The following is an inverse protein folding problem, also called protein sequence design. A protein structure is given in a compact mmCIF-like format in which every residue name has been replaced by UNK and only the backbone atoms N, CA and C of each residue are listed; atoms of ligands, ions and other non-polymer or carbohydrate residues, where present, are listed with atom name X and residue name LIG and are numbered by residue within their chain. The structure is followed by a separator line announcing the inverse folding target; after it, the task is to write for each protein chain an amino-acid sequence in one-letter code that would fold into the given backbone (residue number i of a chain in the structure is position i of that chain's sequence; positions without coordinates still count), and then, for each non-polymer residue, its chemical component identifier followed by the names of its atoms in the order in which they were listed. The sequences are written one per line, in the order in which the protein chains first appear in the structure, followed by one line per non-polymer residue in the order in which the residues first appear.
data_IF_801797754190
#
_entry.id   IF_801797754190
#
_cell.length_a   1.000
_cell.length_b   1.000
_cell.length_c   1.000
_cell.angle_alpha   90.00
_cell.angle_beta   90.00
_cell.angle_gamma   90.00
#
_symmetry.space_group_name_H-M   'P 1'
#
loop_
_entity.id
_entity.type
_entity.pdbx_description
1 polymer ?
#
# COMPACT_ATOMS: atom_id res chain seq x y z
N UNK A 1 -60.02 -18.71 15.32
CA UNK A 1 -59.60 -19.74 13.62
C UNK A 1 -58.24 -19.20 13.45
N UNK A 2 -57.25 -20.43 13.58
CA UNK A 2 -55.84 -19.64 13.48
C UNK A 2 -55.48 -19.73 12.29
N UNK A 3 -54.96 -19.06 11.80
CA UNK A 3 -54.42 -18.59 10.56
C UNK A 3 -52.73 -19.56 9.88
N UNK A 4 -53.15 -20.51 9.46
CA UNK A 4 -50.77 -21.52 9.38
C UNK A 4 -50.78 -21.10 8.38
N UNK A 5 -49.86 -20.25 8.68
CA UNK A 5 -48.64 -19.49 8.20
C UNK A 5 -47.74 -20.76 7.42
N UNK A 6 -48.20 -21.15 6.23
CA UNK A 6 -47.32 -22.53 5.50
C UNK A 6 -45.58 -21.60 5.30
N UNK A 7 -45.05 -21.90 6.40
CA UNK A 7 -43.44 -22.17 5.96
C UNK A 7 -42.98 -23.15 4.84
N UNK A 8 -42.46 -21.67 3.77
CA UNK A 8 -42.19 -22.22 2.53
C UNK A 8 -40.51 -22.77 3.01
N UNK A 9 -40.84 -24.30 2.45
CA UNK A 9 -39.57 -25.24 2.74
C UNK A 9 -38.45 -24.64 1.92
N UNK A 10 -37.19 -23.96 2.54
CA UNK A 10 -36.23 -23.64 2.13
C UNK A 10 -35.27 -24.73 0.94
N UNK A 11 -35.66 -24.43 0.08
CA UNK A 11 -34.85 -25.73 -1.17
C UNK A 11 -33.72 -25.25 -1.67
N UNK A 12 -32.06 -25.64 -0.94
CA UNK A 12 -31.23 -25.11 -1.40
C UNK A 12 -30.89 -25.49 -2.94
N UNK A 13 -30.71 -24.34 -3.34
CA UNK A 13 -29.83 -24.09 -5.37
C UNK A 13 -28.64 -24.74 -5.56
N UNK A 14 -28.34 -24.73 -4.50
CA UNK A 14 -26.48 -25.64 -4.84
C UNK A 14 -26.32 -26.65 -4.35
N UNK A 15 -25.74 -27.55 -4.77
CA UNK A 15 -25.43 -28.48 -3.86
C UNK A 15 -23.77 -28.37 -3.77
N UNK A 16 -23.49 -28.67 -2.96
CA UNK A 16 -22.32 -29.20 -2.48
C UNK A 16 -21.70 -30.23 -2.55
N UNK A 17 -20.72 -30.70 -3.44
CA UNK A 17 -20.12 -31.83 -3.81
C UNK A 17 -19.04 -32.08 -2.82
N UNK A 18 -18.90 -33.01 -2.57
CA UNK A 18 -17.74 -33.32 -1.21
C UNK A 18 -18.09 -32.72 0.11
N UNK A 19 -17.93 -33.90 1.22
CA UNK A 19 -18.23 -33.53 2.70
C UNK A 19 -17.78 -31.64 2.99
N UNK A 20 -17.78 -31.72 4.29
CA UNK A 20 -17.14 -30.42 5.19
C UNK A 20 -15.60 -30.21 4.47
N UNK A 21 -15.31 -29.22 4.23
CA UNK A 21 -13.89 -28.89 4.24
C UNK A 21 -13.09 -29.01 5.33
N UNK A 22 -12.44 -29.98 5.65
CA UNK A 22 -11.78 -29.72 6.58
C UNK A 22 -10.49 -28.67 7.09
N UNK A 23 -11.24 -27.68 7.45
CA UNK A 23 -10.25 -26.45 7.58
C UNK A 23 -9.07 -26.99 8.95
N UNK A 24 -7.80 -27.48 8.25
CA UNK A 24 -6.74 -28.11 8.58
C UNK A 24 -6.25 -26.64 9.82
N UNK A 25 -5.98 -26.61 10.90
CA UNK A 25 -6.08 -25.31 11.62
C UNK A 25 -4.28 -24.89 11.20
N UNK A 26 -4.36 -23.86 10.50
CA UNK A 26 -2.97 -23.39 10.38
C UNK A 26 -2.60 -22.50 11.23
N UNK A 27 -1.08 -23.31 11.92
CA UNK A 27 -0.43 -23.21 13.23
C UNK A 27 -0.50 -21.43 13.20
N UNK A 28 -0.77 -20.65 14.33
CA UNK A 28 -0.31 -18.92 14.39
C UNK A 28 1.13 -18.98 15.08
N UNK A 29 2.03 -20.23 14.78
CA UNK A 29 3.44 -19.96 15.05
C UNK A 29 4.06 -19.04 14.25
N UNK A 30 4.57 -18.57 14.25
CA UNK A 30 5.48 -17.34 13.46
C UNK A 30 6.64 -18.52 12.38
N UNK A 31 6.42 -17.96 11.74
CA UNK A 31 7.33 -19.24 10.79
C UNK A 31 7.61 -18.00 10.05
N UNK A 32 9.09 -18.67 8.95
CA UNK A 32 9.67 -17.94 7.96
C UNK A 32 9.26 -17.72 6.95
N UNK A 33 9.02 -16.32 5.97
CA UNK A 33 8.49 -16.53 4.42
C UNK A 33 9.12 -17.78 4.40
N UNK A 34 8.34 -18.50 2.64
CA UNK A 34 8.88 -19.18 2.30
C UNK A 34 10.08 -18.41 1.02
N UNK A 35 9.68 -17.12 1.02
CA UNK A 35 11.02 -16.30 0.09
C UNK A 35 12.11 -15.49 1.25
N UNK A 36 11.86 -16.39 2.31
CA UNK A 36 12.62 -15.26 2.97
C UNK A 36 14.79 -15.85 2.57
N UNK A 37 15.10 -14.92 2.00
CA UNK A 37 16.54 -15.16 1.51
C UNK A 37 17.22 -16.09 2.06
N UNK A 38 17.09 -16.39 3.97
CA UNK A 38 17.76 -17.25 4.48
C UNK A 38 17.40 -17.81 5.81
N UNK A 39 15.89 -17.77 5.41
CA UNK A 39 14.48 -18.34 6.69
C UNK A 39 14.61 -17.68 7.52
N UNK A 40 14.96 -16.53 7.71
CA UNK A 40 14.81 -15.79 9.11
C UNK A 40 13.97 -15.36 9.35
N UNK A 41 13.39 -15.23 11.10
CA UNK A 41 12.42 -14.77 11.21
C UNK A 41 12.49 -13.40 11.71
N UNK A 42 11.93 -12.40 11.86
CA UNK A 42 11.94 -10.88 12.17
C UNK A 42 11.54 -11.08 13.60
N UNK A 43 12.57 -10.37 14.04
CA UNK A 43 13.24 -10.67 15.78
C UNK A 43 13.93 -11.50 16.58
N UNK A 44 14.42 -12.89 15.73
CA UNK A 44 14.87 -13.76 16.37
C UNK A 44 16.56 -12.79 16.65
N UNK A 45 17.06 -13.81 17.78
CA UNK A 45 18.73 -13.42 18.35
C UNK A 45 19.43 -13.14 17.01
N UNK A 46 18.85 -14.50 15.95
CA UNK A 46 20.20 -14.53 14.73
C UNK A 46 19.73 -13.31 13.99
N UNK A 47 18.83 -12.44 14.42
CA UNK A 47 18.51 -11.44 13.51
C UNK A 47 18.86 -10.01 13.86
N UNK A 48 20.12 -10.24 14.61
CA UNK A 48 20.98 -8.73 15.12
C UNK A 48 21.12 -8.30 14.11
N UNK A 49 20.75 -6.88 14.44
CA UNK A 49 20.29 -5.88 13.93
C UNK A 49 21.66 -5.52 12.72
N UNK A 50 22.54 -6.29 12.47
CA UNK A 50 24.01 -5.18 12.01
C UNK A 50 24.63 -6.12 10.50
N UNK A 51 23.97 -7.25 10.00
CA UNK A 51 24.15 -8.17 9.02
C UNK A 51 23.25 -7.79 7.92
N UNK A 52 22.02 -7.87 8.29
CA UNK A 52 21.25 -7.93 7.01
C UNK A 52 19.95 -7.28 6.76
N UNK A 53 20.74 -5.63 7.53
CA UNK A 53 20.05 -4.24 7.60
C UNK A 53 21.33 -3.61 6.80
N UNK A 54 22.16 -4.33 6.17
CA UNK A 54 22.59 -3.89 4.51
C UNK A 54 22.20 -3.75 3.76
N UNK A 55 21.34 -3.18 3.02
CA UNK A 55 20.46 -3.08 1.85
C UNK A 55 21.46 -1.87 1.58
N UNK A 56 22.38 -2.33 0.57
CA UNK A 56 23.92 -1.62 0.07
C UNK A 56 22.81 -1.15 -1.42
N UNK A 57 22.20 -0.38 -1.36
CA UNK A 57 22.05 -0.06 -3.20
C UNK A 57 23.21 0.20 -3.92
N UNK A 58 23.29 -0.57 -4.98
CA UNK A 58 24.36 -0.60 -6.07
C UNK A 58 24.53 0.44 -6.93
N UNK A 59 23.60 1.73 -6.70
CA UNK A 59 23.49 2.35 -7.78
C UNK A 59 24.39 3.24 -6.95
N UNK A 60 25.38 4.09 -8.15
CA UNK A 60 26.03 5.14 -8.13
C UNK A 60 25.83 6.02 -6.95
N UNK A 61 26.20 7.15 -6.47
CA UNK A 61 25.99 8.07 -5.25
C UNK A 61 25.70 9.15 -6.27
N UNK A 62 26.47 9.48 -7.28
CA UNK A 62 26.23 10.61 -8.53
C UNK A 62 25.33 10.07 -9.33
N UNK A 63 24.95 11.16 -9.87
CA UNK A 63 24.35 10.61 -10.99
C UNK A 63 24.68 10.88 -12.59
N UNK A 64 24.28 10.11 -13.18
CA UNK A 64 24.86 10.19 -14.73
C UNK A 64 24.77 11.43 -15.24
N UNK A 65 25.51 11.62 -16.55
CA UNK A 65 25.57 12.38 -17.62
C UNK A 65 24.00 13.61 -17.55
N UNK A 66 23.19 14.40 -17.54
CA UNK A 66 21.70 14.03 -17.66
C UNK A 66 20.93 13.58 -16.64
N UNK A 67 21.19 13.39 -15.70
CA UNK A 67 20.15 12.48 -14.57
C UNK A 67 20.32 13.73 -13.53
N UNK A 68 19.48 13.93 -12.90
CA UNK A 68 19.15 14.75 -11.60
C UNK A 68 18.77 14.22 -10.35
N UNK A 69 19.00 14.17 -9.66
CA UNK A 69 18.25 13.46 -8.41
C UNK A 69 17.12 14.68 -7.64
N UNK A 70 17.78 15.79 -8.47
CA UNK A 70 16.69 16.63 -7.66
C UNK A 70 15.87 17.52 -8.40
N UNK A 71 14.75 17.45 -8.45
CA UNK A 71 13.82 18.50 -9.48
C UNK A 71 14.59 20.04 -9.48
N UNK A 72 14.87 20.45 -8.66
CA UNK A 72 15.66 21.72 -8.63
C UNK A 72 16.99 22.29 -9.63
N UNK A 73 17.55 20.71 -9.80
CA UNK A 73 18.86 20.98 -10.69
C UNK A 73 18.59 20.67 -12.01
N UNK A 74 17.32 20.38 -12.52
CA UNK A 74 16.82 20.29 -13.85
C UNK A 74 16.59 21.57 -14.42
N UNK A 75 16.34 21.89 -15.97
CA UNK A 75 15.86 23.36 -16.43
C UNK A 75 14.55 23.80 -15.96
N UNK A 76 14.72 25.04 -16.19
CA UNK A 76 13.37 25.63 -15.43
C UNK A 76 11.74 25.15 -15.69
N UNK A 77 11.55 25.01 -16.96
CA UNK A 77 10.49 24.25 -17.44
C UNK A 77 9.74 22.40 -16.48
N UNK A 78 10.61 22.17 -16.28
CA UNK A 78 10.31 21.18 -15.23
C UNK A 78 10.76 21.25 -13.96
N UNK A 79 10.67 22.79 -13.07
CA UNK A 79 10.57 22.95 -11.87
C UNK A 79 8.66 23.25 -11.69
N UNK A 80 8.76 22.94 -10.36
CA UNK A 80 7.69 23.41 -9.83
C UNK A 80 7.71 25.16 -10.09
N UNK A 81 6.51 25.62 -10.15
CA UNK A 81 6.50 27.05 -10.18
C UNK A 81 5.95 27.32 -8.86
N UNK A 82 6.98 28.25 -8.32
CA UNK A 82 6.83 28.95 -7.10
C UNK A 82 5.39 29.56 -7.23
N UNK A 83 4.21 29.13 -6.00
CA UNK A 83 2.92 30.02 -5.45
C UNK A 83 3.23 31.65 -5.95
N UNK A 84 2.32 32.68 -7.02
CA UNK A 84 2.80 33.75 -6.70
C UNK A 84 1.57 34.14 -5.89
N UNK A 85 2.22 35.65 -5.58
CA UNK A 85 1.24 36.54 -4.10
C UNK A 85 -0.05 36.65 -4.86
N UNK A 86 -0.28 36.49 -6.03
CA UNK A 86 -2.00 36.58 -6.97
C UNK A 86 -2.51 35.22 -6.53
N UNK A 87 -2.11 33.92 -6.92
CA UNK A 87 -2.50 32.85 -6.47
C UNK A 87 -2.76 32.88 -4.95
N UNK A 88 -1.91 33.65 -3.98
CA UNK A 88 -2.46 33.45 -2.57
C UNK A 88 -3.61 33.68 -2.23
N UNK A 89 -3.68 35.42 -2.82
CA UNK A 89 -4.53 36.53 -2.92
C UNK A 89 -6.08 35.71 -3.01
N UNK A 90 -5.65 34.92 -3.90
CA UNK A 90 -7.21 34.06 -5.07
C UNK A 90 -7.34 33.19 -4.21
N UNK A 91 -6.95 32.38 -3.55
CA UNK A 91 -7.14 31.30 -2.38
C UNK A 91 -8.07 32.02 -1.82
N UNK A 92 -7.28 33.16 -0.81
CA UNK A 92 -7.68 33.65 0.82
C UNK A 92 -9.21 34.16 0.25
N UNK A 93 -9.29 35.43 -1.21
CA UNK A 93 -10.67 35.91 -1.23
C UNK A 93 -11.35 34.49 -1.58
N UNK A 94 -11.22 33.35 -1.70
CA UNK A 94 -12.09 31.91 -2.13
C UNK A 94 -12.56 32.03 -3.42
N UNK A 95 -11.60 33.41 -4.27
CA UNK A 95 -11.74 32.95 -6.12
C UNK A 95 -12.82 33.99 -6.27
N UNK A 96 -13.90 34.76 -5.41
CA UNK A 96 -14.57 35.76 -5.30
C UNK A 96 -14.81 37.16 -5.97
N UNK A 97 -12.97 37.23 -6.58
CA UNK A 97 -12.61 39.09 -6.78
C UNK A 97 -13.46 39.02 -7.93
N UNK A 98 -13.85 40.85 -7.82
CA UNK A 98 -15.07 41.29 -8.87
C UNK A 98 -13.90 41.70 -9.81
N UNK A 99 -13.85 41.02 -10.93
CA UNK A 99 -13.11 41.90 -11.99
C UNK A 99 -13.92 42.69 -12.80
N UNK A 100 -13.71 44.29 -12.62
CA UNK A 100 -14.25 45.17 -13.32
C UNK A 100 -13.36 45.80 -14.64
#
# INVERSE_FOLDING_TARGET
MKFTTRLLKYVPTIKFVGGPHQAKAASHAVKPHPMAPEGLLPGSTSSSTASYSRYQNPNPIQPKEGEYFSRSELPSRFRYKPIKDSDIENVLSGGAEIVY
#
